data_IF_141794021530
#
_entry.id   IF_141794021530
#
_cell.length_a   1.000
_cell.length_b   1.000
_cell.length_c   1.000
_cell.angle_alpha   90.00
_cell.angle_beta   90.00
_cell.angle_gamma   90.00
#
_symmetry.space_group_name_H-M   'P 1'
#
loop_
_entity.id
_entity.type
_entity.pdbx_description
1 polymer ?
#
# COMPACT_ATOMS: atom_id res chain seq x y z
N UNK A 1 32.72 -11.28 12.07
CA UNK A 1 31.22 -10.77 13.02
C UNK A 1 30.91 -9.50 12.34
N UNK A 2 29.95 -8.73 12.31
CA UNK A 2 29.25 -7.92 11.66
C UNK A 2 28.00 -7.34 12.43
N UNK A 3 27.86 -6.17 12.69
CA UNK A 3 26.14 -5.19 12.72
C UNK A 3 26.21 -4.23 11.99
N UNK A 4 25.23 -4.12 11.77
CA UNK A 4 24.21 -2.83 11.23
C UNK A 4 23.25 -2.36 11.45
N UNK A 5 22.89 -1.23 11.83
CA UNK A 5 21.28 -0.73 12.01
C UNK A 5 20.73 -0.29 10.64
N UNK A 6 20.07 -0.36 10.52
CA UNK A 6 18.80 0.11 9.34
C UNK A 6 17.22 0.84 9.48
N UNK A 7 17.45 1.96 9.30
CA UNK A 7 15.45 2.72 9.68
C UNK A 7 15.31 3.36 8.66
N UNK A 8 13.76 3.32 8.20
CA UNK A 8 13.37 3.87 6.96
C UNK A 8 12.17 4.43 7.38
N UNK A 9 11.98 5.59 6.97
CA UNK A 9 10.63 6.31 7.11
C UNK A 9 9.71 6.42 5.92
N UNK A 10 8.48 6.20 6.51
CA UNK A 10 7.10 6.00 5.93
C UNK A 10 6.10 5.36 6.44
N UNK A 11 4.50 5.86 6.44
CA UNK A 11 3.31 4.64 6.62
C UNK A 11 3.42 2.85 6.51
N UNK A 12 3.71 3.01 5.50
CA UNK A 12 3.57 1.33 5.00
C UNK A 12 5.03 1.27 4.31
N UNK A 13 6.01 0.58 5.62
CA UNK A 13 7.09 0.26 4.51
C UNK A 13 7.79 -1.48 4.90
N UNK A 14 7.70 -1.99 3.48
CA UNK A 14 7.89 -3.25 3.47
C UNK A 14 9.52 -3.76 3.80
N UNK A 15 10.27 -3.71 5.30
CA UNK A 15 11.70 -3.96 5.04
C UNK A 15 12.10 -4.82 4.94
N UNK A 16 11.43 -6.16 5.17
CA UNK A 16 12.00 -7.48 4.72
C UNK A 16 11.40 -8.65 3.81
N UNK A 17 10.80 -7.03 2.47
CA UNK A 17 10.17 -8.05 1.39
C UNK A 17 9.57 -9.60 1.37
N UNK A 18 8.54 -9.24 2.82
CA UNK A 18 7.47 -10.29 3.28
C UNK A 18 6.60 -10.05 2.92
N UNK A 19 5.77 -8.63 2.55
CA UNK A 19 4.99 -7.95 2.49
C UNK A 19 3.98 -7.66 3.50
N UNK A 20 4.55 -7.71 4.82
CA UNK A 20 4.27 -6.82 6.26
C UNK A 20 4.65 -5.52 5.84
N UNK A 21 3.68 -4.45 6.24
CA UNK A 21 4.09 -2.77 6.06
C UNK A 21 4.24 -2.79 7.73
N UNK A 22 5.42 -1.84 7.91
CA UNK A 22 5.26 -0.98 9.02
C UNK A 22 5.34 0.66 8.93
N UNK A 23 5.11 1.11 9.94
CA UNK A 23 5.21 2.65 10.27
C UNK A 23 6.52 3.06 10.72
N UNK A 24 7.62 3.66 10.10
CA UNK A 24 8.91 4.08 10.45
C UNK A 24 9.80 2.88 11.00
N UNK A 25 9.76 1.27 10.31
CA UNK A 25 10.65 0.70 10.85
C UNK A 25 12.15 0.58 10.89
N UNK A 26 12.31 0.29 12.13
CA UNK A 26 14.16 -0.22 12.21
C UNK A 26 14.09 -1.57 12.30
N UNK A 27 15.75 -2.05 11.86
CA UNK A 27 16.21 -3.40 12.48
C UNK A 27 17.39 -3.25 12.26
N UNK A 28 17.75 -4.19 13.08
CA UNK A 28 19.08 -4.73 13.41
C UNK A 28 19.56 -6.08 12.92
N UNK A 29 20.55 -5.98 12.10
CA UNK A 29 21.37 -7.49 11.83
C UNK A 29 22.95 -7.72 12.39
N UNK A 30 22.65 -9.20 12.67
CA UNK A 30 24.07 -9.16 13.10
C UNK A 30 24.59 -10.84 12.14
N UNK A 31 25.65 -10.14 11.96
CA UNK A 31 26.38 -11.36 10.94
C UNK A 31 27.57 -12.07 10.92
N UNK A 32 28.03 -13.25 10.72
CA UNK A 32 29.15 -13.65 10.81
C UNK A 32 29.49 -14.17 9.63
N UNK A 33 30.53 -14.04 8.89
CA UNK A 33 31.34 -14.13 7.77
C UNK A 33 32.70 -14.94 8.04
N UNK A 34 33.10 -16.23 7.33
CA UNK A 34 34.10 -17.32 7.09
C UNK A 34 34.65 -17.29 5.58
N UNK A 35 35.79 -16.31 5.46
CA UNK A 35 36.59 -16.44 3.89
C UNK A 35 37.69 -18.01 4.27
N UNK A 36 37.52 -18.93 3.93
CA UNK A 36 38.21 -19.90 3.55
C UNK A 36 39.50 -19.45 2.76
N UNK A 37 39.03 -18.60 1.80
CA UNK A 37 40.15 -18.89 0.70
C UNK A 37 39.99 -16.95 0.02
N UNK A 38 40.41 -16.42 -0.21
CA UNK A 38 40.24 -15.11 -0.86
C UNK A 38 38.99 -15.03 -1.83
N UNK A 39 38.94 -15.61 -2.67
CA UNK A 39 37.87 -16.01 -3.52
C UNK A 39 36.33 -15.97 -3.07
N UNK A 40 36.44 -16.91 -1.48
CA UNK A 40 35.15 -17.23 -1.38
C UNK A 40 34.50 -16.73 -0.02
N UNK A 41 33.76 -16.06 0.31
CA UNK A 41 33.08 -15.92 1.45
C UNK A 41 31.90 -16.34 1.72
N UNK A 42 31.88 -16.96 3.20
CA UNK A 42 30.61 -17.96 3.30
C UNK A 42 29.76 -16.61 4.42
N UNK A 43 28.57 -16.58 5.02
CA UNK A 43 27.61 -15.51 5.46
C UNK A 43 26.89 -16.43 5.87
N UNK A 44 26.33 -15.71 7.33
CA UNK A 44 25.20 -16.35 8.09
C UNK A 44 24.87 -14.85 8.89
N UNK A 45 23.62 -14.40 8.67
CA UNK A 45 23.57 -12.91 9.09
C UNK A 45 21.61 -12.67 9.74
N UNK A 46 21.50 -12.74 11.40
CA UNK A 46 20.55 -12.50 11.56
C UNK A 46 19.76 -11.14 11.41
N UNK A 47 18.65 -10.89 11.18
CA UNK A 47 18.14 -9.49 11.05
C UNK A 47 16.77 -9.62 11.96
N UNK A 48 16.87 -8.50 12.94
CA UNK A 48 15.65 -8.86 13.75
C UNK A 48 14.98 -6.71 13.78
N UNK A 49 13.61 -6.87 13.86
CA UNK A 49 12.88 -5.57 13.58
C UNK A 49 12.16 -5.28 15.15
N UNK A 50 12.50 -3.57 15.33
CA UNK A 50 11.32 -3.33 16.46
C UNK A 50 10.01 -3.96 16.37
N UNK A 51 9.28 -3.81 15.17
CA UNK A 51 8.22 -4.55 14.93
C UNK A 51 7.62 -6.03 15.06
N UNK A 52 9.14 -6.70 15.68
CA UNK A 52 8.99 -8.01 15.76
C UNK A 52 9.16 -9.02 14.93
N UNK A 53 9.09 -8.48 13.49
CA UNK A 53 9.73 -9.67 12.77
C UNK A 53 11.18 -10.03 12.75
N UNK A 54 11.98 -11.23 12.37
CA UNK A 54 13.12 -11.16 11.60
C UNK A 54 13.04 -12.65 10.99
N UNK A 55 14.66 -12.15 10.15
CA UNK A 55 14.84 -13.10 9.11
C UNK A 55 16.08 -13.72 9.33
N UNK A 56 16.46 -14.52 8.91
CA UNK A 56 17.54 -15.16 8.71
C UNK A 56 18.11 -15.59 7.11
N UNK A 57 19.54 -15.24 7.07
CA UNK A 57 19.97 -14.95 5.20
C UNK A 57 21.01 -15.76 5.67
N UNK A 58 21.60 -16.91 4.69
CA UNK A 58 23.07 -17.22 4.59
C UNK A 58 23.25 -16.80 3.02
N UNK A 59 24.52 -16.48 3.00
CA UNK A 59 25.18 -15.51 1.54
C UNK A 59 26.45 -16.94 1.42
N UNK A 60 26.59 -16.67 0.22
CA UNK A 60 28.18 -17.03 -0.81
C UNK A 60 28.01 -16.25 -1.34
N UNK A 61 29.34 -15.28 -1.30
CA UNK A 61 30.04 -13.87 -1.98
C UNK A 61 31.47 -15.01 -2.88
N UNK A 62 31.32 -14.54 -3.69
CA UNK A 62 32.54 -14.74 -4.97
C UNK A 62 33.34 -13.57 -5.03
N UNK A 63 34.73 -13.23 -4.62
CA UNK A 63 35.35 -11.89 -4.68
C UNK A 63 36.71 -12.12 -5.89
N UNK A 64 36.02 -11.62 -7.17
CA UNK A 64 37.35 -12.08 -8.03
C UNK A 64 37.97 -10.79 -8.23
N UNK A 65 39.30 -10.81 -8.06
CA UNK A 65 40.36 -10.12 -8.60
C UNK A 65 41.09 -9.92 -9.11
N UNK A 66 40.91 -8.65 -10.20
CA UNK A 66 41.77 -8.89 -11.54
C UNK A 66 42.40 -8.76 -11.59
N UNK A 67 44.05 -8.92 -12.04
CA UNK A 67 45.52 -8.72 -12.00
C UNK A 67 45.85 -9.54 -11.38
N UNK A 68 45.17 -10.89 -9.90
CA UNK A 68 46.20 -11.52 -8.98
C UNK A 68 45.83 -12.95 -9.91
N UNK A 69 46.81 -13.48 -9.50
CA UNK A 69 46.89 -14.75 -10.13
C UNK A 69 46.11 -15.67 -9.60
N UNK A 70 44.89 -16.45 -10.28
CA UNK A 70 44.46 -17.45 -9.36
C UNK A 70 44.19 -18.42 -8.11
N UNK A 71 45.71 -19.03 -8.48
CA UNK A 71 46.37 -19.26 -7.29
C UNK A 71 46.29 -18.84 -6.15
N UNK A 72 46.83 -17.60 -6.39
CA UNK A 72 47.04 -16.62 -4.82
C UNK A 72 45.45 -16.46 -4.04
N UNK A 73 44.20 -16.93 -4.78
CA UNK A 73 42.62 -16.28 -4.52
C UNK A 73 42.54 -17.48 -4.17
N UNK A 74 42.84 -18.69 -4.44
CA UNK A 74 42.61 -20.22 -4.10
C UNK A 74 43.47 -20.55 -3.12
N UNK A 75 44.40 -19.97 -2.41
CA UNK A 75 45.13 -19.99 -1.12
C UNK A 75 45.17 -19.27 0.43
N UNK A 76 44.55 -20.22 0.87
CA UNK A 76 43.83 -19.93 2.60
C UNK A 76 45.27 -18.81 3.30
N UNK A 77 46.31 -19.16 2.67
CA UNK A 77 47.77 -18.38 3.42
C UNK A 77 47.39 -16.86 2.29
N UNK A 78 46.64 -16.98 2.22
CA UNK A 78 46.83 -15.28 1.38
C UNK A 78 45.66 -14.72 2.11
N UNK A 79 44.45 -15.06 2.97
CA UNK A 79 43.28 -14.67 3.16
C UNK A 79 44.03 -13.59 4.02
N UNK A 80 44.70 -13.75 5.08
CA UNK A 80 45.04 -12.39 6.19
C UNK A 80 45.63 -10.94 4.89
N UNK A 81 46.41 -11.46 3.99
CA UNK A 81 46.95 -10.13 3.31
C UNK A 81 45.42 -9.66 2.47
N UNK A 82 44.82 -10.49 1.94
CA UNK A 82 43.30 -9.60 1.64
C UNK A 82 42.40 -9.41 2.39
N UNK A 83 42.32 -9.26 3.47
CA UNK A 83 41.68 -8.32 4.72
C UNK A 83 42.85 -7.39 5.47
N UNK A 84 43.80 -6.83 5.05
CA UNK A 84 44.75 -6.12 4.76
C UNK A 84 44.17 -4.54 4.18
N UNK A 85 44.29 -3.57 5.04
CA UNK A 85 44.02 -2.22 4.36
C UNK A 85 44.30 -2.03 2.55
N UNK A 86 45.87 -2.88 2.29
CA UNK A 86 46.18 -3.03 0.90
C UNK A 86 45.59 -3.69 0.37
N UNK A 87 44.55 -5.08 0.82
CA UNK A 87 44.40 -5.62 0.01
C UNK A 87 42.61 -5.52 0.18
N UNK A 88 41.90 -4.56 0.82
CA UNK A 88 40.79 -4.46 0.77
C UNK A 88 40.66 -2.93 0.10
N UNK A 89 41.40 -2.34 -0.22
CA UNK A 89 41.54 -0.86 -1.16
C UNK A 89 40.25 -1.10 -2.68
N UNK A 90 39.97 -2.38 -2.88
CA UNK A 90 39.63 -2.34 -4.34
C UNK A 90 38.01 -3.32 -3.83
N UNK A 91 37.51 -3.79 -2.22
CA UNK A 91 36.54 -4.53 -2.04
C UNK A 91 35.00 -3.26 -2.12
N UNK A 92 34.08 -3.68 -2.39
CA UNK A 92 32.82 -3.00 -2.81
C UNK A 92 32.25 -2.48 -1.72
N UNK A 93 31.69 -1.24 -2.03
CA UNK A 93 30.78 -0.53 -1.14
C UNK A 93 30.17 -1.32 -0.04
N UNK A 94 30.29 -1.33 1.27
CA UNK A 94 29.47 -1.64 2.04
C UNK A 94 28.02 -1.32 2.23
N UNK A 95 26.66 -1.82 1.32
CA UNK A 95 25.73 -1.40 1.70
C UNK A 95 24.31 -1.86 0.82
N UNK A 96 23.26 -1.71 1.58
CA UNK A 96 22.45 -2.22 0.85
C UNK A 96 22.22 -1.98 -0.66
N UNK A 97 22.02 -2.94 -1.42
CA UNK A 97 21.52 -2.83 -2.64
C UNK A 97 20.27 -2.93 -3.26
N UNK A 98 19.44 -3.71 -1.90
CA UNK A 98 18.43 -3.97 -2.50
C UNK A 98 16.67 -2.35 -2.24
N UNK A 99 16.54 -1.77 -2.61
CA UNK A 99 15.94 -0.86 -2.49
C UNK A 99 14.35 -0.97 -1.83
N UNK A 100 14.25 -0.68 -0.56
CA UNK A 100 13.25 -0.92 0.03
C UNK A 100 12.29 -0.31 -0.21
N UNK A 101 10.89 -0.71 -0.47
CA UNK A 101 9.50 -0.06 -1.19
C UNK A 101 9.00 0.57 0.14
N UNK A 102 7.85 1.58 -0.03
CA UNK A 102 6.82 1.88 0.76
C UNK A 102 5.79 1.97 -0.18
N UNK A 103 4.28 1.71 0.48
CA UNK A 103 2.78 1.68 -0.51
C UNK A 103 2.19 2.63 0.30
N UNK A 104 1.64 3.44 -0.82
CA UNK A 104 0.99 4.18 -0.06
C UNK A 104 -0.98 3.71 -0.60
N UNK A 105 -2.29 3.40 -0.36
CA UNK A 105 -3.58 3.47 -1.32
C UNK A 105 -3.87 4.51 -1.30
N UNK A 106 -4.18 4.97 -2.50
CA UNK A 106 -4.64 5.78 -3.26
C UNK A 106 -6.29 5.55 -3.07
N UNK A 107 -6.98 6.69 -2.59
CA UNK A 107 -8.70 6.16 -2.63
C UNK A 107 -9.34 6.60 -3.97
N UNK A 108 -9.28 5.64 -5.30
CA UNK A 108 -9.60 5.96 -6.43
C UNK A 108 -11.34 5.76 -6.56
N UNK A 109 -12.17 6.02 -5.70
CA UNK A 109 -13.77 6.33 -5.84
C UNK A 109 -13.97 6.63 -4.08
N UNK A 110 -14.76 7.16 -4.86
CA UNK A 110 -15.33 8.11 -3.57
C UNK A 110 -16.77 8.65 -4.22
N UNK A 111 -18.14 8.55 -3.35
CA UNK A 111 -19.41 9.58 -3.83
C UNK A 111 -19.82 10.40 -2.54
N UNK A 112 -20.47 11.56 -2.80
CA UNK A 112 -20.93 12.18 -1.83
C UNK A 112 -21.77 12.38 -2.42
N UNK A 113 -23.33 12.48 -2.06
CA UNK A 113 -24.77 13.21 -2.16
C UNK A 113 -24.84 14.17 -2.06
N UNK A 114 -24.48 15.91 -2.62
CA UNK A 114 -24.63 16.71 -2.55
C UNK A 114 -26.10 16.93 -1.56
N UNK A 115 -25.42 18.01 -1.05
CA UNK A 115 -27.01 18.46 -0.16
C UNK A 115 -26.91 19.95 -0.41
N UNK A 116 -27.36 20.74 -1.39
CA UNK A 116 -27.27 22.67 -0.90
C UNK A 116 -28.95 22.62 -0.07
N UNK A 117 -29.07 23.59 0.87
CA UNK A 117 -29.94 23.76 1.33
C UNK A 117 -30.80 23.64 1.08
N UNK A 118 -31.90 22.49 1.41
CA UNK A 118 -33.15 22.66 0.59
C UNK A 118 -34.11 23.23 1.29
N UNK A 119 -34.78 23.54 0.26
CA UNK A 119 -36.26 24.39 0.96
C UNK A 119 -37.17 23.44 0.21
N UNK A 120 -37.61 22.51 0.96
CA UNK A 120 -38.54 20.78 0.30
C UNK A 120 -40.20 21.36 0.84
N UNK A 121 -40.38 21.16 -0.58
CA UNK A 121 -42.03 21.22 -0.54
C UNK A 121 -42.48 19.81 -0.89
N UNK A 122 -43.88 19.38 -0.20
CA UNK A 122 -44.67 18.21 -0.69
C UNK A 122 -44.86 18.09 -2.08
N UNK A 123 -44.45 17.19 -2.66
CA UNK A 123 -44.63 16.68 -4.24
C UNK A 123 -43.93 17.27 -5.21
N UNK A 124 -42.77 17.86 -4.59
CA UNK A 124 -41.63 18.42 -5.47
C UNK A 124 -40.33 17.26 -6.21
N UNK A 125 -40.50 17.36 -7.29
CA UNK A 125 -39.40 16.53 -7.99
C UNK A 125 -37.69 17.46 -7.60
N UNK A 126 -37.01 16.48 -6.57
CA UNK A 126 -35.23 17.00 -6.45
C UNK A 126 -34.74 16.29 -7.39
N UNK A 127 -33.75 16.44 -7.72
CA UNK A 127 -32.87 16.34 -8.61
C UNK A 127 -31.70 15.81 -8.07
N UNK A 128 -31.17 14.75 -7.60
CA UNK A 128 -30.02 13.73 -6.68
C UNK A 128 -28.59 14.22 -7.23
N UNK A 129 -27.48 15.21 -6.83
CA UNK A 129 -26.45 15.83 -7.58
C UNK A 129 -25.68 15.24 -6.56
N UNK A 130 -25.05 13.82 -7.17
CA UNK A 130 -23.77 12.95 -6.62
C UNK A 130 -22.62 13.62 -6.96
N UNK A 131 -21.70 14.18 -6.56
CA UNK A 131 -20.33 14.40 -5.92
C UNK A 131 -19.47 13.14 -6.63
N UNK A 132 -18.90 12.79 -7.86
CA UNK A 132 -18.55 11.01 -7.93
C UNK A 132 -16.69 11.79 -8.69
N UNK A 133 -15.50 11.07 -7.62
CA UNK A 133 -14.55 11.05 -8.02
C UNK A 133 -14.14 10.02 -8.09
N UNK A 134 -13.78 9.68 -9.36
CA UNK A 134 -13.43 8.13 -9.40
C UNK A 134 -12.40 8.28 -10.84
N UNK A 135 -11.06 7.25 -10.48
CA UNK A 135 -10.00 7.22 -11.30
C UNK A 135 -10.82 5.77 -12.92
N UNK A 136 -11.67 4.88 -12.55
CA UNK A 136 -12.00 4.18 -13.29
C UNK A 136 -13.26 4.47 -13.81
N UNK A 137 -14.04 3.67 -15.14
CA UNK A 137 -15.14 4.09 -15.03
C UNK A 137 -16.48 3.50 -14.12
N UNK A 138 -17.28 3.94 -13.88
CA UNK A 138 -18.55 3.58 -12.97
C UNK A 138 -19.47 2.75 -13.44
N UNK A 139 -19.76 1.34 -13.03
CA UNK A 139 -20.23 0.39 -14.17
C UNK A 139 -21.51 -0.19 -13.52
N UNK A 140 -21.58 0.65 -12.14
CA UNK A 140 -23.50 0.18 -11.51
C UNK A 140 -23.73 0.83 -10.57
N UNK A 141 -24.97 1.88 -10.70
CA UNK A 141 -25.37 3.01 -9.70
C UNK A 141 -26.11 2.04 -8.55
N UNK A 142 -26.42 1.57 -7.52
CA UNK A 142 -27.51 1.36 -6.82
C UNK A 142 -27.93 1.93 -5.41
N UNK A 143 -29.17 2.46 -5.55
CA UNK A 143 -29.83 3.20 -4.68
C UNK A 143 -30.57 1.88 -3.54
N UNK A 144 -30.39 2.50 -1.88
CA UNK A 144 -31.13 1.44 -1.06
C UNK A 144 -31.56 2.68 -0.30
N UNK A 145 -32.47 2.19 0.95
CA UNK A 145 -33.52 3.14 2.10
C UNK A 145 -35.02 2.70 1.08
N UNK A 146 -35.12 4.30 1.49
CA UNK A 146 -36.67 4.49 1.34
C UNK A 146 -36.85 5.06 -0.39
N UNK A 147 -36.44 4.29 -0.72
CA UNK A 147 -36.50 4.26 -2.47
C UNK A 147 -38.03 4.08 -3.61
N UNK A 148 -38.19 3.56 -2.48
CA UNK A 148 -40.28 3.69 -2.88
C UNK A 148 -41.00 4.93 -2.55
N UNK A 149 -41.01 5.07 -0.92
CA UNK A 149 -41.67 6.72 -0.13
C UNK A 149 -41.16 7.52 -1.30
N UNK A 150 -39.85 7.42 -1.52
CA UNK A 150 -39.45 8.84 -2.44
C UNK A 150 -39.41 8.73 -4.03
N UNK A 151 -40.25 7.74 -4.61
CA UNK A 151 -40.53 7.90 -5.71
C UNK A 151 -39.38 7.68 -6.99
N UNK A 152 -37.89 7.58 -6.17
CA UNK A 152 -36.31 7.33 -7.14
C UNK A 152 -37.28 7.02 -8.50
N UNK A 153 -36.76 8.16 -9.34
CA UNK A 153 -36.68 8.08 -10.52
C UNK A 153 -35.39 8.12 -11.30
N UNK A 154 -35.03 7.21 -12.42
CA UNK A 154 -33.98 6.87 -12.98
C UNK A 154 -33.97 7.53 -14.00
N UNK A 155 -32.45 8.22 -13.96
CA UNK A 155 -32.24 8.68 -15.63
C UNK A 155 -32.08 7.59 -16.66
N UNK A 156 -31.91 7.95 -18.11
CA UNK A 156 -32.06 7.12 -19.32
C UNK A 156 -30.91 5.98 -18.87
N UNK A 157 -29.88 5.81 -18.39
CA UNK A 157 -29.19 5.18 -18.25
C UNK A 157 -28.97 4.91 -16.69
N UNK A 158 -29.52 3.85 -16.12
CA UNK A 158 -29.07 3.27 -14.67
C UNK A 158 -27.76 3.43 -14.42
N UNK A 159 -26.91 2.98 -14.82
CA UNK A 159 -24.60 3.15 -14.51
C UNK A 159 -24.56 4.46 -15.06
N UNK A 160 -25.24 5.65 -15.17
CA UNK A 160 -25.12 6.95 -15.09
C UNK A 160 -24.81 7.56 -13.25
N UNK A 161 -24.07 8.10 -12.99
CA UNK A 161 -24.12 8.74 -11.87
C UNK A 161 -24.98 10.07 -11.32
N UNK A 162 -25.18 10.26 -12.55
CA UNK A 162 -26.06 11.76 -12.46
C UNK A 162 -27.64 11.61 -13.19
N UNK A 163 -28.01 12.62 -13.14
CA UNK A 163 -29.54 12.56 -13.31
C UNK A 163 -30.81 11.72 -12.84
N UNK A 164 -30.45 11.31 -11.59
CA UNK A 164 -31.62 10.86 -10.62
C UNK A 164 -32.11 12.04 -10.38
N UNK A 165 -33.32 11.32 -9.63
CA UNK A 165 -34.30 12.43 -9.06
C UNK A 165 -35.29 11.88 -8.11
N UNK A 166 -35.50 12.06 -6.72
CA UNK A 166 -36.89 12.18 -5.96
C UNK A 166 -37.82 12.74 -6.02
N UNK A 167 -39.57 11.90 -6.26
CA UNK A 167 -40.59 12.71 -5.64
C UNK A 167 -40.48 12.67 -4.46
N UNK A 168 -40.52 13.83 -3.68
CA UNK A 168 -41.37 13.99 -2.00
C UNK A 168 -42.64 13.46 -1.93
N UNK A 169 -42.74 12.73 -0.36
CA UNK A 169 -44.14 12.29 -0.40
C UNK A 169 -45.31 13.35 0.52
N UNK A 170 -46.26 13.39 -0.08
CA UNK A 170 -47.09 14.16 0.90
C UNK A 170 -47.18 14.37 1.90
N UNK A 171 -47.18 15.38 2.81
CA UNK A 171 -46.58 15.70 5.02
C UNK A 171 -47.83 15.23 5.07
N UNK A 172 -47.37 14.51 5.65
CA UNK A 172 -48.45 13.67 6.50
C UNK A 172 -48.82 13.99 8.26
N UNK A 173 -49.38 14.95 8.74
CA UNK A 173 -50.08 15.97 9.66
C UNK A 173 -50.28 15.47 10.84
N UNK A 174 -49.95 13.52 10.84
CA UNK A 174 -50.33 12.70 11.69
C UNK A 174 -49.20 12.50 13.00
N UNK A 175 -49.96 13.25 14.36
CA UNK A 175 -48.78 12.99 15.55
C UNK A 175 -47.57 12.07 15.66
N UNK A 176 -48.05 11.23 15.23
CA UNK A 176 -46.70 9.40 15.32
C UNK A 176 -45.94 9.60 13.76
N UNK A 177 -46.41 10.36 12.95
CA UNK A 177 -45.58 10.76 11.82
C UNK A 177 -44.25 11.04 11.44
N UNK A 178 -43.18 10.43 11.09
CA UNK A 178 -41.60 10.70 11.14
C UNK A 178 -41.55 11.97 10.24
N UNK A 179 -42.00 11.39 9.05
CA UNK A 179 -41.51 12.18 7.87
C UNK A 179 -39.98 12.46 7.51
N UNK A 180 -39.45 11.30 7.45
CA UNK A 180 -38.03 11.38 7.42
C UNK A 180 -37.61 10.07 6.83
N UNK A 181 -36.85 10.50 5.51
CA UNK A 181 -36.70 9.17 4.26
C UNK A 181 -34.65 9.30 4.81
N UNK A 182 -34.53 8.19 4.60
CA UNK A 182 -33.00 7.91 4.48
C UNK A 182 -32.71 7.18 3.06
N UNK A 183 -32.11 7.84 2.54
CA UNK A 183 -31.42 7.01 1.11
C UNK A 183 -29.99 6.89 1.47
N UNK A 184 -29.42 5.93 0.45
CA UNK A 184 -28.19 5.38 0.25
C UNK A 184 -27.86 5.69 -0.87
N UNK A 185 -26.81 5.51 -1.57
CA UNK A 185 -26.20 5.12 -2.69
C UNK A 185 -24.63 4.59 -2.99
N UNK A 186 -24.74 2.91 -3.58
CA UNK A 186 -23.44 2.41 -4.02
C UNK A 186 -22.83 2.78 -5.29
N UNK A 187 -21.73 2.90 -5.39
CA UNK A 187 -21.64 3.25 -6.69
C UNK A 187 -20.25 1.90 -6.54
N UNK A 188 -20.30 1.11 -7.89
CA UNK A 188 -19.21 0.16 -8.35
C UNK A 188 -18.24 0.45 -9.68
N UNK A 189 -17.45 0.33 -9.27
CA UNK A 189 -16.06 0.86 -10.46
C UNK A 189 -15.74 0.09 -11.65
N UNK A 190 -15.10 -0.48 -12.40
CA UNK A 190 -14.58 -1.16 -13.55
C UNK A 190 -13.76 -1.86 -12.83
N UNK A 191 -13.20 -1.76 -11.84
CA UNK A 191 -11.85 -2.60 -10.96
C UNK A 191 -12.72 -3.53 -9.60
N UNK A 192 -14.08 -3.51 -9.49
CA UNK A 192 -15.14 -4.07 -8.77
C UNK A 192 -14.99 -3.29 -7.23
N UNK A 193 -14.36 -1.83 -7.53
CA UNK A 193 -14.65 -1.01 -5.51
C UNK A 193 -15.82 -0.38 -5.79
N UNK A 194 -16.21 -0.76 -4.82
CA UNK A 194 -17.61 -0.16 -3.76
C UNK A 194 -17.52 1.11 -3.08
N UNK A 195 -18.00 2.08 -3.06
CA UNK A 195 -17.72 2.96 -1.89
C UNK A 195 -19.60 3.48 -2.10
N UNK A 196 -20.17 3.63 -0.69
CA UNK A 196 -21.43 4.27 -0.16
C UNK A 196 -20.88 5.82 0.37
#
# INVERSE_FOLDING_TARGET
>A
VSVSYQQYLGENVDLFNSGNRYHNPSAMSFGLSYTPVPLVTLSATHKTSSAGESQDQLGLKLNYRFGVALRRQLDAGNVAEAHSLRGSRYDTVTRSDTPVLAFRQRKTLSVFLATPPWQLSSGESLPLKLQVRASNAIKAVSWQGDTQALSLTPPANNADPQGWSVILPQWDPSPDASNEYRLSVTLEDSKQQRVT
#
